data_IF_327868989776
#
_entry.id   IF_327868989776
#
_cell.length_a   1.000
_cell.length_b   1.000
_cell.length_c   1.000
_cell.angle_alpha   90.00
_cell.angle_beta   90.00
_cell.angle_gamma   90.00
#
_symmetry.space_group_name_H-M   'P 1'
#
loop_
_entity.id
_entity.type
_entity.pdbx_description
1 polymer ?
#
# COMPACT_ATOMS: atom_id res chain seq x y z
N UNK A 1 -21.14 32.03 15.79
CA UNK A 1 -21.72 31.09 16.96
C UNK A 1 -22.04 29.17 16.62
N UNK A 2 -22.44 28.77 14.84
CA UNK A 2 -22.46 27.51 14.70
C UNK A 2 -21.04 27.00 14.45
N UNK A 3 -20.03 27.45 13.87
CA UNK A 3 -18.49 26.70 13.42
C UNK A 3 -18.20 26.95 15.17
N UNK A 4 -18.39 27.45 16.35
CA UNK A 4 -18.22 27.32 17.84
C UNK A 4 -18.28 25.80 18.32
N UNK A 5 -19.96 25.97 17.45
CA UNK A 5 -20.20 24.80 18.20
C UNK A 5 -20.15 23.52 17.46
N UNK A 6 -19.97 23.62 16.33
CA UNK A 6 -19.60 22.21 15.12
C UNK A 6 -18.15 21.88 15.84
N UNK A 7 -17.02 23.15 16.37
CA UNK A 7 -15.85 22.45 17.01
C UNK A 7 -15.75 21.67 17.82
N UNK A 8 -16.48 22.30 18.80
CA UNK A 8 -16.76 21.49 20.40
C UNK A 8 -17.35 19.89 20.28
N UNK A 9 -18.59 20.00 19.00
CA UNK A 9 -19.31 18.39 18.93
C UNK A 9 -18.35 17.63 18.03
N UNK A 10 -17.49 18.41 17.48
CA UNK A 10 -16.31 17.36 16.68
C UNK A 10 -15.48 16.85 17.63
N UNK A 11 -14.82 17.67 18.48
CA UNK A 11 -13.97 17.68 19.29
C UNK A 11 -14.23 16.34 20.61
N UNK A 12 -15.94 16.42 20.92
CA UNK A 12 -16.50 15.30 21.67
C UNK A 12 -16.50 14.23 21.14
N UNK A 13 -16.25 13.73 20.08
CA UNK A 13 -17.26 12.97 19.17
C UNK A 13 -15.58 12.07 18.93
N UNK A 14 -14.79 12.59 18.80
CA UNK A 14 -13.54 12.23 18.74
C UNK A 14 -12.56 11.84 19.64
N UNK A 15 -13.34 12.54 21.31
CA UNK A 15 -12.80 12.27 22.82
C UNK A 15 -13.26 10.72 22.73
N UNK A 16 -14.55 10.67 22.33
CA UNK A 16 -15.49 9.18 22.39
C UNK A 16 -14.95 7.89 21.75
N UNK A 17 -14.16 8.41 21.07
CA UNK A 17 -13.44 7.33 20.09
C UNK A 17 -12.12 7.13 20.89
N UNK A 18 -12.46 5.22 20.30
CA UNK A 18 -11.36 4.84 20.51
C UNK A 18 -9.86 5.38 19.93
N UNK A 19 -8.62 5.33 20.84
CA UNK A 19 -7.72 6.02 20.56
C UNK A 19 -7.36 6.10 18.86
N UNK A 20 -7.48 4.64 18.44
CA UNK A 20 -6.62 4.04 17.23
C UNK A 20 -7.60 4.67 15.90
N UNK A 21 -9.12 4.33 16.31
CA UNK A 21 -10.23 5.50 15.41
C UNK A 21 -10.22 6.69 15.33
N UNK A 22 -9.96 7.12 16.23
CA UNK A 22 -10.00 8.80 16.21
C UNK A 22 -8.40 9.61 15.44
N UNK A 23 -7.61 8.83 15.50
CA UNK A 23 -6.48 9.08 15.21
C UNK A 23 -6.72 8.54 13.63
N UNK A 24 -6.80 8.20 12.89
CA UNK A 24 -7.52 7.68 11.44
C UNK A 24 -8.23 8.16 11.05
N UNK A 25 -10.01 8.81 11.31
CA UNK A 25 -10.89 9.91 11.53
C UNK A 25 -9.94 11.39 10.91
N UNK A 26 -9.24 11.54 11.83
CA UNK A 26 -8.58 12.78 11.77
C UNK A 26 -7.82 13.08 10.60
N UNK A 27 -7.18 12.03 10.32
CA UNK A 27 -6.18 11.84 9.04
C UNK A 27 -7.03 11.73 7.73
N UNK A 28 -7.79 10.82 8.05
CA UNK A 28 -8.65 10.49 6.76
C UNK A 28 -9.36 11.68 6.51
N UNK A 29 -9.98 12.48 7.41
CA UNK A 29 -10.79 14.05 6.80
C UNK A 29 -9.94 14.93 6.62
N UNK A 30 -8.80 14.61 6.73
CA UNK A 30 -7.51 15.86 5.86
C UNK A 30 -7.46 14.91 4.17
N UNK A 31 -7.86 14.24 3.85
CA UNK A 31 -7.98 14.06 2.42
C UNK A 31 -8.97 14.76 1.54
N UNK A 32 -10.43 15.11 2.52
CA UNK A 32 -11.05 16.16 2.02
C UNK A 32 -10.69 17.71 1.81
N UNK A 33 -10.06 17.94 2.31
CA UNK A 33 -9.60 19.73 2.63
C UNK A 33 -8.83 20.53 0.97
N UNK A 34 -9.13 20.94 0.48
CA UNK A 34 -8.77 21.48 -0.61
C UNK A 34 -7.27 22.33 -0.60
N UNK A 35 -6.31 22.34 -1.86
CA UNK A 35 -4.79 23.23 -1.19
C UNK A 35 -4.68 24.36 -1.07
N UNK A 36 -6.31 25.09 -1.00
CA UNK A 36 -6.14 26.45 -0.88
C UNK A 36 -7.63 26.95 0.48
N UNK A 37 -7.77 26.11 0.96
CA UNK A 37 -8.98 25.97 2.03
C UNK A 37 -8.87 25.26 3.07
N UNK A 38 -8.98 25.26 4.29
CA UNK A 38 -9.19 24.00 5.53
C UNK A 38 -10.66 23.74 5.30
N UNK A 39 -10.92 22.80 5.49
CA UNK A 39 -12.17 22.12 6.25
C UNK A 39 -13.12 22.85 6.81
N UNK A 40 -14.65 23.69 6.72
CA UNK A 40 -15.07 23.69 7.88
C UNK A 40 -15.36 22.96 8.74
N UNK A 41 -16.12 23.41 9.87
CA UNK A 41 -16.08 22.23 11.03
C UNK A 41 -17.25 21.42 10.91
N UNK A 42 -18.41 22.69 10.70
CA UNK A 42 -19.39 21.88 9.83
C UNK A 42 -19.24 20.78 8.93
N UNK A 43 -18.96 21.01 8.43
CA UNK A 43 -18.25 19.86 6.86
C UNK A 43 -17.80 18.42 7.83
N UNK A 44 -16.80 19.08 8.25
CA UNK A 44 -15.67 17.92 9.15
C UNK A 44 -16.59 17.09 9.68
N UNK A 45 -17.57 17.68 10.90
CA UNK A 45 -18.70 17.09 11.71
C UNK A 45 -19.41 15.98 10.94
N UNK A 46 -19.74 16.61 10.14
CA UNK A 46 -20.91 15.79 9.18
C UNK A 46 -19.74 14.76 8.11
N UNK A 47 -18.81 14.40 8.02
CA UNK A 47 -17.86 13.62 7.31
C UNK A 47 -17.44 12.65 8.23
N UNK A 48 -17.12 13.20 9.65
CA UNK A 48 -16.90 11.98 10.78
C UNK A 48 -18.24 11.31 11.25
N UNK A 49 -19.83 11.76 11.32
CA UNK A 49 -20.50 10.79 11.55
C UNK A 49 -21.45 10.43 10.31
N UNK A 50 -20.81 10.48 8.86
CA UNK A 50 -20.76 9.76 7.68
C UNK A 50 -20.10 8.68 7.57
N UNK A 51 -18.71 8.90 8.05
CA UNK A 51 -17.90 7.50 8.51
C UNK A 51 -17.95 6.68 9.19
N UNK A 52 -18.45 7.09 10.50
CA UNK A 52 -19.13 6.62 11.50
C UNK A 52 -20.19 5.63 11.28
N UNK A 53 -20.95 6.08 10.28
CA UNK A 53 -22.09 5.48 10.23
C UNK A 53 -21.99 4.26 8.72
N UNK A 54 -20.56 4.29 8.26
CA UNK A 54 -20.69 3.11 7.33
C UNK A 54 -20.11 1.79 7.67
N UNK A 55 -19.73 1.54 9.11
CA UNK A 55 -19.70 0.27 9.97
C UNK A 55 -19.93 0.48 11.36
N UNK A 56 -20.45 -0.54 11.65
CA UNK A 56 -20.47 -0.51 13.05
C UNK A 56 -18.79 -1.41 13.71
N UNK A 57 -18.70 -2.02 12.82
CA UNK A 57 -16.82 -2.62 13.56
C UNK A 57 -15.88 -1.38 13.84
N UNK A 58 -15.48 -0.62 14.62
CA UNK A 58 -14.71 0.48 14.48
C UNK A 58 -13.12 0.14 14.03
N UNK A 59 -13.33 -0.96 14.24
CA UNK A 59 -11.37 -1.21 14.39
C UNK A 59 -11.48 -1.54 12.81
N UNK A 60 -12.49 -2.17 12.24
CA UNK A 60 -12.33 -2.34 10.49
C UNK A 60 -12.64 -1.09 9.96
N UNK A 61 -13.01 -0.29 10.81
CA UNK A 61 -13.35 1.28 10.14
C UNK A 61 -11.78 2.10 10.23
N UNK A 62 -11.34 1.48 11.22
CA UNK A 62 -9.61 2.22 11.43
C UNK A 62 -8.73 1.74 10.30
N UNK A 63 -9.10 0.19 10.07
CA UNK A 63 -7.68 -0.21 8.98
C UNK A 63 -8.20 0.27 8.02
N UNK A 64 -9.50 0.44 7.32
CA UNK A 64 -9.89 0.78 5.98
C UNK A 64 -9.39 2.13 5.93
N UNK A 65 -10.02 3.47 6.71
CA UNK A 65 -9.46 4.47 6.85
C UNK A 65 -7.85 4.53 6.66
N UNK A 66 -7.31 3.79 7.28
CA UNK A 66 -5.54 4.12 7.21
C UNK A 66 -5.61 3.48 5.42
N UNK A 67 -5.69 2.71 5.36
CA UNK A 67 -5.49 1.96 3.79
C UNK A 67 -5.71 2.85 2.85
N UNK A 68 -7.03 3.39 3.05
CA UNK A 68 -7.49 4.53 2.00
C UNK A 68 -6.33 6.25 2.04
N UNK A 69 -5.84 6.62 3.57
CA UNK A 69 -4.99 7.84 3.50
C UNK A 69 -3.74 7.15 2.77
N UNK A 70 -3.22 5.91 2.94
CA UNK A 70 -2.04 5.51 2.21
C UNK A 70 -2.11 5.68 0.83
N UNK A 71 -3.00 5.02 0.47
CA UNK A 71 -3.34 5.12 -1.32
C UNK A 71 -3.30 6.43 -2.31
N UNK A 72 -4.09 7.30 -0.69
CA UNK A 72 -3.64 8.76 -1.35
C UNK A 72 -2.74 9.46 -1.18
N UNK A 73 -1.85 9.07 -0.60
CA UNK A 73 -0.28 9.65 -0.58
C UNK A 73 0.42 8.90 -0.96
N UNK A 74 0.39 7.73 -1.72
CA UNK A 74 0.83 7.66 -3.35
C UNK A 74 0.44 8.13 -4.21
N UNK A 75 -0.34 8.22 -4.21
CA UNK A 75 -1.24 9.07 -5.24
C UNK A 75 -0.52 10.98 -5.46
N UNK A 76 -0.43 11.45 -4.05
CA UNK A 76 0.30 12.75 -3.53
C UNK A 76 1.71 12.72 -4.78
N UNK A 77 2.54 11.53 -4.09
CA UNK A 77 3.65 11.61 -4.51
C UNK A 77 3.90 11.54 -5.83
N UNK A 78 2.89 10.88 -6.79
CA UNK A 78 2.94 10.82 -8.02
C UNK A 78 2.10 12.17 -9.02
N UNK A 79 1.54 12.79 -8.12
CA UNK A 79 1.41 14.59 -8.43
C UNK A 79 -0.34 14.31 -9.41
N UNK A 80 -0.86 13.07 -9.23
CA UNK A 80 -2.13 12.83 -9.63
C UNK A 80 -3.26 12.77 -8.30
N UNK A 81 -2.66 13.28 -7.45
CA UNK A 81 -3.88 13.25 -6.17
C UNK A 81 -4.86 14.27 -6.58
N UNK A 82 -6.11 14.45 -6.47
CA UNK A 82 -7.31 14.73 -6.02
C UNK A 82 -8.02 15.05 -4.87
N UNK A 83 -7.82 15.86 -3.99
CA UNK A 83 -9.52 15.97 -2.75
C UNK A 83 -10.29 15.35 -3.44
N UNK A 84 -10.68 14.17 -2.05
CA UNK A 84 -11.76 13.18 -2.17
C UNK A 84 -12.70 14.17 -1.70
N UNK A 85 -14.32 14.00 -2.55
CA UNK A 85 -15.25 14.58 -3.01
C UNK A 85 -16.15 13.64 -2.28
N UNK A 86 -16.53 12.38 -1.89
CA UNK A 86 -16.90 11.26 -1.15
C UNK A 86 -16.43 10.26 -0.82
N UNK A 87 -17.46 9.25 0.00
CA UNK A 87 -16.61 8.10 0.78
C UNK A 87 -16.57 6.75 -0.48
N UNK A 88 -16.79 6.58 -1.16
CA UNK A 88 -16.76 5.58 -2.06
C UNK A 88 -16.01 4.83 -2.19
N UNK A 89 -14.57 5.48 -2.19
CA UNK A 89 -13.12 4.84 -2.33
C UNK A 89 -13.43 3.68 -0.86
N UNK A 90 -13.83 4.86 -0.03
CA UNK A 90 -13.65 4.16 1.48
C UNK A 90 -14.58 2.95 1.68
N UNK A 91 -15.58 2.83 1.02
CA UNK A 91 -16.94 1.88 1.20
C UNK A 91 -16.24 1.16 0.86
N UNK A 92 -15.53 0.17 -0.85
CA UNK A 92 -14.79 -0.08 -1.53
C UNK A 92 -13.58 -0.70 -0.56
N UNK A 93 -13.06 0.09 0.29
CA UNK A 93 -12.13 -0.72 0.82
C UNK A 93 -12.62 -1.33 2.30
N UNK A 94 -12.86 -0.92 2.62
CA UNK A 94 -14.01 -1.47 3.72
C UNK A 94 -14.57 -3.10 3.26
N UNK A 95 -15.22 -2.72 2.24
CA UNK A 95 -15.31 -4.07 1.89
C UNK A 95 -14.73 -5.20 1.18
N UNK A 96 -13.32 -4.85 0.67
CA UNK A 96 -12.02 -5.76 0.92
C UNK A 96 -11.23 -6.05 1.98
N UNK A 97 -11.64 -5.50 3.29
CA UNK A 97 -11.09 -5.41 4.74
C UNK A 97 -11.91 -7.26 5.25
N UNK A 98 -13.11 -6.67 4.71
CA UNK A 98 -14.31 -7.61 5.24
C UNK A 98 -13.82 -8.87 4.79
N UNK A 99 -13.56 -8.96 3.73
CA UNK A 99 -13.15 -10.53 2.81
C UNK A 99 -11.81 -11.20 3.98
N UNK A 100 -10.52 -9.99 4.09
CA UNK A 100 -9.72 -10.27 4.56
C UNK A 100 -9.57 -10.95 6.34
N UNK A 101 -10.76 -10.19 7.07
CA UNK A 101 -11.07 -10.45 8.23
C UNK A 101 -11.47 -11.67 8.94
N UNK A 102 -12.11 -12.20 8.14
CA UNK A 102 -13.35 -13.54 8.49
C UNK A 102 -12.43 -14.73 7.63
N UNK A 103 -11.31 -14.76 8.40
CA UNK A 103 -9.93 -16.04 8.06
C UNK A 103 -9.43 -15.67 9.59
N UNK A 104 -9.45 -14.91 10.12
CA UNK A 104 -8.34 -14.66 11.41
C UNK A 104 -9.41 -14.18 12.98
N UNK A 105 -9.85 -15.65 13.61
CA UNK A 105 -10.31 -15.33 14.87
C UNK A 105 -10.21 -16.43 14.99
N UNK A 106 -8.97 -16.30 16.25
CA UNK A 106 -9.16 -17.47 17.45
C UNK A 106 -7.68 -16.73 17.78
N UNK A 107 -7.36 -16.43 19.55
CA UNK A 107 -6.55 -15.94 20.55
C UNK A 107 -4.92 -15.67 20.27
N UNK A 108 -4.35 -14.77 21.10
CA UNK A 108 -4.72 -14.95 22.80
C UNK A 108 -3.51 -15.49 23.29
N UNK A 109 -2.53 -14.70 24.11
CA UNK A 109 -1.66 -14.49 24.78
C UNK A 109 -0.21 -15.58 24.06
N UNK A 110 0.94 -15.21 24.51
CA UNK A 110 2.37 -15.34 24.65
C UNK A 110 2.81 -16.65 24.98
N UNK A 111 4.00 -17.49 24.98
CA UNK A 111 5.30 -17.06 23.72
C UNK A 111 5.64 -17.97 23.29
N UNK A 112 6.50 -17.62 22.15
CA UNK A 112 7.63 -19.30 21.48
C UNK A 112 6.91 -19.12 20.13
N UNK A 113 8.57 -19.21 19.71
CA UNK A 113 9.06 -19.00 18.19
C UNK A 113 8.77 -20.53 17.50
N UNK A 114 7.59 -20.91 17.12
CA UNK A 114 7.73 -22.32 16.41
C UNK A 114 5.91 -22.12 15.24
N UNK A 115 5.35 -21.12 15.28
CA UNK A 115 4.14 -21.05 14.55
C UNK A 115 3.60 -20.00 13.96
N UNK A 116 5.22 -19.02 13.21
CA UNK A 116 5.27 -17.92 12.08
C UNK A 116 5.77 -18.72 11.23
N UNK A 117 4.72 -19.63 10.15
CA UNK A 117 4.83 -18.87 8.32
C UNK A 117 4.50 -17.85 8.42
N UNK A 118 5.69 -17.04 8.53
CA UNK A 118 5.89 -15.64 8.36
C UNK A 118 5.11 -15.07 7.36
N UNK A 119 4.28 -13.36 7.33
CA UNK A 119 3.88 -13.48 5.93
C UNK A 119 4.77 -13.53 5.02
N UNK A 120 6.05 -13.18 5.21
CA UNK A 120 7.45 -13.26 4.25
C UNK A 120 7.12 -14.55 3.65
N UNK A 121 7.07 -15.53 4.72
CA UNK A 121 7.53 -16.90 3.90
C UNK A 121 6.54 -17.44 3.31
N UNK A 122 5.07 -16.62 3.27
CA UNK A 122 4.23 -16.43 2.64
C UNK A 122 4.12 -16.01 0.64
N UNK A 123 4.59 -14.79 1.01
CA UNK A 123 5.14 -14.03 0.31
C UNK A 123 6.23 -14.43 -0.85
N UNK A 124 7.42 -15.27 -0.05
CA UNK A 124 7.92 -15.81 -1.06
C UNK A 124 7.68 -17.14 -1.79
N UNK A 125 7.15 -17.96 -0.94
CA UNK A 125 6.08 -19.09 -1.91
C UNK A 125 5.45 -18.48 -3.11
N UNK A 126 4.79 -17.75 -2.32
CA UNK A 126 3.97 -16.85 -3.66
C UNK A 126 4.76 -16.42 -5.15
N UNK A 127 5.74 -15.62 -4.54
CA UNK A 127 6.60 -14.95 -5.44
C UNK A 127 7.44 -15.92 -6.54
N UNK A 128 7.91 -17.19 -6.23
CA UNK A 128 8.53 -18.63 -6.28
C UNK A 128 7.24 -19.51 -7.24
N UNK A 129 6.40 -19.48 -7.22
CA UNK A 129 5.01 -19.83 -7.78
C UNK A 129 4.29 -18.98 -8.80
N UNK A 130 4.67 -17.90 -9.03
CA UNK A 130 3.97 -16.42 -9.64
C UNK A 130 4.11 -16.75 -11.09
N UNK A 131 2.83 -17.09 -11.32
CA UNK A 131 2.53 -17.38 -12.99
C UNK A 131 3.20 -16.44 -14.13
N UNK A 132 3.45 -17.10 -15.33
CA UNK A 132 4.46 -16.59 -15.74
C UNK A 132 3.34 -15.45 -16.70
N UNK A 133 3.59 -14.25 -17.16
CA UNK A 133 2.78 -13.35 -17.82
C UNK A 133 2.70 -13.47 -19.73
N UNK A 134 1.25 -13.81 -20.49
CA UNK A 134 2.10 -13.92 -21.74
C UNK A 134 2.49 -12.64 -22.31
N UNK A 135 3.36 -13.39 -23.49
CA UNK A 135 4.26 -12.28 -24.05
C UNK A 135 5.39 -11.98 -23.63
N UNK A 136 5.38 -13.12 -22.31
CA UNK A 136 6.76 -12.01 -21.56
C UNK A 136 7.44 -13.43 -21.00
N UNK A 137 9.14 -13.58 -21.05
CA UNK A 137 9.83 -14.32 -21.06
C UNK A 137 9.86 -14.87 -19.51
N UNK A 138 9.85 -16.49 -19.78
CA UNK A 138 9.94 -16.69 -18.22
C UNK A 138 10.63 -16.19 -17.27
N UNK A 139 12.22 -16.28 -17.89
CA UNK A 139 13.50 -15.84 -17.32
C UNK A 139 13.17 -14.69 -16.41
N UNK A 140 12.38 -13.70 -17.30
CA UNK A 140 12.49 -11.88 -16.34
C UNK A 140 11.50 -12.17 -15.81
N UNK A 141 10.13 -13.17 -15.63
CA UNK A 141 8.91 -12.90 -14.53
C UNK A 141 9.73 -13.44 -13.03
N UNK A 142 10.78 -14.72 -13.34
CA UNK A 142 11.62 -15.23 -12.05
C UNK A 142 11.96 -14.40 -11.82
N UNK A 143 13.04 -13.74 -12.38
CA UNK A 143 13.80 -12.30 -12.53
C UNK A 143 13.46 -11.60 -11.24
N UNK A 144 12.32 -11.10 -11.74
CA UNK A 144 11.31 -9.67 -10.80
C UNK A 144 11.14 -10.54 -9.50
N UNK A 145 10.84 -11.85 -9.46
CA UNK A 145 9.81 -12.39 -8.56
C UNK A 145 11.13 -12.78 -7.32
N UNK A 146 12.16 -13.32 -7.96
CA UNK A 146 13.69 -13.49 -6.62
C UNK A 146 13.83 -12.50 -6.30
N UNK A 147 14.19 -11.58 -7.22
CA UNK A 147 14.52 -10.02 -6.81
C UNK A 147 13.80 -9.48 -5.82
N UNK A 148 12.04 -9.04 -5.74
CA UNK A 148 11.34 -8.81 -5.03
C UNK A 148 11.23 -9.91 -3.06
N UNK A 149 11.52 -11.14 -3.53
CA UNK A 149 11.69 -11.77 -2.50
C UNK A 149 12.75 -11.58 -1.60
N UNK A 150 13.95 -11.53 -2.38
CA UNK A 150 15.14 -10.81 -1.71
C UNK A 150 15.13 -9.20 -0.90
N UNK A 151 14.64 -8.63 -1.98
CA UNK A 151 14.10 -7.47 -1.10
C UNK A 151 13.37 -7.09 0.68
N UNK A 152 12.39 -8.49 0.08
CA UNK A 152 11.42 -8.57 1.73
C UNK A 152 11.85 -9.20 2.46
N UNK A 153 13.03 -9.55 2.49
CA UNK A 153 14.00 -10.16 3.85
C UNK A 153 14.73 -9.36 4.00
N UNK A 154 15.65 -8.04 3.48
CA UNK A 154 15.93 -6.98 3.93
C UNK A 154 15.45 -6.10 4.95
N UNK A 155 14.35 -6.21 4.83
CA UNK A 155 13.49 -5.05 5.64
C UNK A 155 13.14 -3.66 5.22
N UNK A 156 13.36 -3.90 4.19
CA UNK A 156 13.44 -1.99 3.36
C UNK A 156 11.92 -1.14 4.07
N UNK A 157 12.29 0.35 4.04
CA UNK A 157 10.99 1.33 4.09
C UNK A 157 9.90 1.05 3.17
N UNK A 158 8.88 0.84 3.02
CA UNK A 158 7.46 1.08 2.35
C UNK A 158 7.58 -0.22 1.54
N UNK A 159 7.68 -1.43 2.20
CA UNK A 159 7.58 -2.76 1.74
C UNK A 159 6.42 -2.89 1.04
N UNK A 160 5.53 -3.67 0.31
CA UNK A 160 4.36 -3.98 0.09
C UNK A 160 3.69 -4.87 0.95
N UNK A 161 2.52 -4.83 0.91
CA UNK A 161 1.82 -5.84 2.10
C UNK A 161 1.81 -7.50 0.79
N UNK A 162 1.45 -7.96 1.68
CA UNK A 162 1.36 -9.44 0.72
C UNK A 162 0.48 -9.39 0.01
N UNK A 163 -0.79 -9.10 0.17
CA UNK A 163 -2.32 -8.75 -0.63
C UNK A 163 -2.02 -8.27 -1.82
N UNK A 164 -0.80 -6.91 -1.89
CA UNK A 164 -0.28 -6.54 -3.00
C UNK A 164 0.71 -6.50 -3.92
N UNK A 165 1.52 -7.54 -3.36
CA UNK A 165 2.46 -8.38 -3.95
C UNK A 165 2.26 -8.51 -5.45
N UNK A 166 1.23 -9.36 -5.33
CA UNK A 166 0.78 -9.75 -6.77
C UNK A 166 0.17 -8.92 -8.12
N UNK A 167 0.06 -7.58 -7.52
CA UNK A 167 0.03 -6.06 -8.00
C UNK A 167 1.21 -5.21 -8.48
N UNK A 168 1.96 -5.50 -7.29
CA UNK A 168 3.34 -5.15 -7.75
C UNK A 168 3.87 -6.05 -9.09
N UNK A 169 4.14 -7.00 -8.47
CA UNK A 169 4.88 -7.63 -9.63
C UNK A 169 4.82 -7.53 -11.30
N UNK A 170 3.18 -7.44 -10.50
CA UNK A 170 2.83 -6.87 -13.05
C UNK A 170 2.88 -5.70 -13.21
N UNK A 171 2.65 -4.67 -12.27
CA UNK A 171 3.07 -3.22 -12.40
C UNK A 171 4.83 -3.61 -12.96
N UNK A 172 5.35 -4.21 -12.06
CA UNK A 172 6.86 -3.97 -12.67
C UNK A 172 7.22 -4.73 -13.86
N UNK A 173 6.23 -5.90 -14.57
CA UNK A 173 6.83 -6.74 -15.48
C UNK A 173 5.88 -6.27 -16.36
N UNK A 174 4.90 -5.20 -16.40
CA UNK A 174 4.01 -4.59 -17.48
C UNK A 174 4.87 -3.37 -17.85
N UNK A 175 5.64 -2.92 -16.66
CA UNK A 175 6.09 -1.53 -16.66
C UNK A 175 7.62 -1.45 -17.44
N UNK A 176 8.25 -2.87 -17.22
CA UNK A 176 9.90 -2.47 -17.78
C UNK A 176 9.68 -3.33 -19.02
N UNK A 177 8.55 -4.45 -19.06
CA UNK A 177 9.71 -5.24 -20.30
C UNK A 177 9.47 -4.99 -22.06
N UNK A 178 8.44 -3.64 -21.88
CA UNK A 178 8.06 -2.84 -23.58
C UNK A 178 9.14 -1.66 -23.31
N UNK A 179 9.86 -1.52 -22.31
CA UNK A 179 10.99 -0.74 -22.24
C UNK A 179 12.20 -0.88 -22.82
N UNK A 180 12.76 -1.88 -22.94
CA UNK A 180 14.24 -2.45 -23.49
C UNK A 180 14.27 -3.59 -23.90
N UNK A 181 15.09 -4.07 -25.07
CA UNK A 181 15.05 -5.26 -25.40
C UNK A 181 16.35 -5.80 -24.54
N UNK A 182 15.24 -7.02 -23.86
CA UNK A 182 15.88 -7.57 -22.92
C UNK A 182 16.40 -9.28 -23.52
N UNK A 183 16.93 -9.45 -23.09
CA UNK A 183 17.99 -10.72 -23.63
C UNK A 183 18.80 -11.19 -22.47
N UNK A 184 17.90 -12.08 -22.12
CA UNK A 184 18.72 -13.03 -20.50
C UNK A 184 19.94 -13.20 -20.73
N UNK A 185 20.81 -13.36 -21.44
CA UNK A 185 22.55 -13.63 -21.89
C UNK A 185 23.27 -12.30 -22.10
N UNK A 186 22.46 -11.57 -21.96
CA UNK A 186 23.06 -9.97 -22.31
C UNK A 186 23.37 -9.62 -20.75
N UNK A 187 24.62 -8.79 -20.89
CA UNK A 187 25.28 -8.39 -19.97
C UNK A 187 24.68 -7.02 -19.20
N UNK A 188 24.26 -6.71 -20.42
CA UNK A 188 23.81 -5.35 -19.53
C UNK A 188 22.07 -4.91 -19.35
N UNK A 189 21.51 -6.12 -20.37
CA UNK A 189 19.90 -6.45 -20.23
C UNK A 189 19.90 -7.56 -19.89
N UNK A 190 20.51 -8.61 -19.33
CA UNK A 190 20.07 -9.93 -18.68
C UNK A 190 19.78 -10.29 -17.35
N UNK A 191 19.14 -11.58 -17.13
CA UNK A 191 19.02 -11.69 -15.97
C UNK A 191 19.71 -11.06 -15.12
N UNK A 192 21.43 -11.46 -14.78
CA UNK A 192 21.82 -10.68 -13.85
C UNK A 192 21.86 -9.00 -13.77
N UNK A 193 21.94 -8.72 -14.33
CA UNK A 193 21.69 -7.01 -14.64
C UNK A 193 20.44 -6.23 -14.18
N UNK A 194 19.46 -7.05 -14.11
CA UNK A 194 18.20 -6.81 -13.58
C UNK A 194 17.79 -7.20 -12.34
N UNK A 195 18.66 -8.34 -11.96
CA UNK A 195 18.66 -8.65 -10.52
C UNK A 195 19.42 -7.60 -9.55
N UNK A 196 20.53 -7.15 -10.11
CA UNK A 196 21.73 -6.40 -9.77
C UNK A 196 20.80 -4.83 -9.03
N UNK A 197 20.53 -4.42 -10.41
CA UNK A 197 19.97 -3.35 -10.63
C UNK A 197 18.47 -3.06 -9.38
N UNK A 198 18.01 -4.34 -9.39
CA UNK A 198 17.01 -3.94 -7.71
C UNK A 198 17.83 -4.14 -6.47
N UNK A 199 18.73 -4.94 -6.42
CA UNK A 199 19.45 -4.87 -5.41
C UNK A 199 20.27 -3.68 -5.00
N UNK A 200 20.96 -3.48 -6.11
CA UNK A 200 21.81 -1.77 -5.85
C UNK A 200 20.57 -0.59 -5.24
N UNK A 201 19.67 -0.59 -6.13
CA UNK A 201 18.21 0.51 -5.10
C UNK A 201 18.30 0.36 -4.13
N UNK A 202 17.92 -1.24 -3.83
CA UNK A 202 17.26 -1.31 -2.59
C UNK A 202 18.64 -1.08 -1.22
N UNK A 203 19.97 -1.49 -1.99
CA UNK A 203 20.87 -1.24 -0.85
C UNK A 203 20.85 0.78 -1.06
N UNK A 204 21.06 1.20 -1.76
CA UNK A 204 21.24 2.42 -2.22
C UNK A 204 20.56 3.58 -1.45
N UNK A 205 19.08 3.37 -1.34
CA UNK A 205 17.94 4.08 -0.51
C UNK A 205 17.51 3.63 0.65
N UNK A 206 17.68 2.19 0.95
CA UNK A 206 16.88 1.85 1.91
C UNK A 206 15.52 1.20 1.67
N UNK A 207 14.66 1.50 0.72
CA UNK A 207 12.76 1.64 0.74
C UNK A 207 12.82 0.65 -0.46
N UNK A 208 11.67 0.17 -0.88
CA UNK A 208 11.23 -0.37 -1.96
C UNK A 208 11.61 0.41 -3.19
N UNK A 209 12.15 -0.22 -4.40
CA UNK A 209 12.61 0.28 -5.24
C UNK A 209 10.68 1.14 -5.90
N UNK A 210 11.31 2.17 -7.01
CA UNK A 210 10.31 2.20 -8.02
C UNK A 210 10.78 1.67 -9.38
N UNK A 211 10.06 1.59 -10.34
CA UNK A 211 10.31 0.73 -11.57
C UNK A 211 11.25 2.00 -12.21
N UNK A 212 11.58 3.18 -12.22
CA UNK A 212 12.26 4.50 -12.39
C UNK A 212 13.73 4.18 -11.62
N UNK A 213 13.50 3.92 -10.87
CA UNK A 213 14.83 3.93 -10.14
C UNK A 213 15.47 2.69 -10.50
N UNK A 214 15.05 1.30 -11.13
CA UNK A 214 15.36 0.44 -11.16
C UNK A 214 16.22 0.39 -12.74
N UNK A 215 15.37 1.19 -13.30
CA UNK A 215 15.34 1.54 -15.04
C UNK A 215 16.61 2.43 -15.46
N UNK A 216 17.03 3.19 -14.21
CA UNK A 216 17.69 4.06 -14.15
C UNK A 216 19.29 3.81 -14.13
N UNK A 217 19.38 2.50 -13.38
CA UNK A 217 20.72 1.77 -13.63
C UNK A 217 20.68 0.36 -14.88
N UNK A 218 19.71 0.48 -15.69
CA UNK A 218 19.67 -0.38 -16.79
C UNK A 218 19.80 0.34 -17.91
N UNK A 219 21.07 0.38 -18.91
CA UNK A 219 20.89 1.22 -20.23
C UNK A 219 19.78 0.92 -21.13
N UNK A 220 19.79 1.86 -21.85
CA UNK A 220 18.38 2.14 -22.59
C UNK A 220 18.52 1.70 -24.28
N UNK A 221 19.78 1.08 -24.60
CA UNK A 221 20.46 0.84 -25.62
C UNK A 221 21.75 0.01 -26.01
#
# INVERSE_FOLDING_TARGET
MAQDKSASDLLALLIDLPEGVGRSLIVYMGLFRSSSRDLANDRALRLANEVLELSDDKSRLAVAMNETVQAMRIKQDEGSFKPLTNHNYLKRVIETVSVSSAVNTSAGQLPAAAARQSKSAMTIDMLKNYPNLEGIDEWFTKTICGAMAEMMLMGLENVPAYDTIPMVVDRFISGMWPKRNWDRKNHFRGENRLYRAFMETAETTNRWPSIKDVLSLIPSQ
#
